data_IF_970410439228
#
_entry.id   IF_970410439228
#
_cell.length_a   1.000
_cell.length_b   1.000
_cell.length_c   1.000
_cell.angle_alpha   90.00
_cell.angle_beta   90.00
_cell.angle_gamma   90.00
#
_symmetry.space_group_name_H-M   'P 1'
#
loop_
_entity.id
_entity.type
_entity.pdbx_description
1 polymer ?
#
# COMPACT_ATOMS: atom_id res chain seq x y z
N UNK A 1 11.84 18.76 -11.42
CA UNK A 1 11.44 18.22 -10.78
C UNK A 1 9.76 18.13 -10.94
N UNK A 2 9.21 16.53 -11.35
CA UNK A 2 7.66 16.41 -11.64
C UNK A 2 6.69 16.57 -10.08
N UNK A 3 6.02 17.50 -10.46
CA UNK A 3 4.98 17.65 -9.94
C UNK A 3 3.63 17.50 -10.10
N UNK A 4 2.89 16.88 -9.02
CA UNK A 4 0.84 16.36 -9.37
C UNK A 4 0.16 17.69 -8.67
N UNK A 5 -0.46 18.74 -8.89
CA UNK A 5 -0.91 19.88 -8.05
C UNK A 5 -1.89 19.62 -7.73
N UNK A 6 -2.57 18.56 -7.29
CA UNK A 6 -3.56 17.28 -6.37
C UNK A 6 -4.09 19.01 -5.29
N UNK A 7 -5.12 19.60 -5.57
CA UNK A 7 -5.92 20.16 -4.25
C UNK A 7 -5.52 19.62 -2.76
N UNK A 8 -4.97 20.38 -1.71
CA UNK A 8 -4.96 18.96 -0.40
C UNK A 8 -6.30 19.11 0.04
N UNK A 9 -6.57 18.03 1.15
CA UNK A 9 -8.06 17.62 1.74
C UNK A 9 -7.79 17.68 3.08
N UNK A 10 -8.21 19.05 3.77
CA UNK A 10 -7.90 19.43 5.40
C UNK A 10 -8.62 18.34 6.14
N UNK A 11 -10.23 18.52 5.21
CA UNK A 11 -10.75 17.68 6.16
C UNK A 11 -10.77 16.51 6.41
N UNK A 12 -10.40 15.72 4.77
CA UNK A 12 -10.28 14.37 5.18
C UNK A 12 -9.12 14.09 6.26
N UNK A 13 -8.25 14.69 6.27
CA UNK A 13 -7.29 14.58 7.15
C UNK A 13 -7.60 14.71 8.58
N UNK A 14 -8.05 15.67 9.24
CA UNK A 14 -9.23 15.67 10.01
C UNK A 14 -10.03 14.57 10.68
N UNK A 15 -10.76 13.77 9.10
CA UNK A 15 -11.15 13.50 9.76
C UNK A 15 -10.94 11.61 9.77
N UNK A 16 -9.51 11.52 9.62
CA UNK A 16 -8.46 10.49 9.13
C UNK A 16 -7.76 10.26 10.70
N UNK A 17 -7.27 11.49 11.27
CA UNK A 17 -6.98 11.97 13.05
C UNK A 17 -8.05 11.01 13.79
N UNK A 18 -9.10 11.94 13.35
CA UNK A 18 -10.57 10.84 14.28
C UNK A 18 -10.41 10.01 14.55
N UNK A 19 -10.85 9.04 13.40
CA UNK A 19 -10.70 7.54 13.17
C UNK A 19 -9.63 6.61 14.02
N UNK A 20 -8.33 7.38 13.68
CA UNK A 20 -7.19 6.41 14.20
C UNK A 20 -7.34 6.71 15.57
N UNK A 21 -7.16 7.57 15.87
CA UNK A 21 -7.39 8.67 17.26
C UNK A 21 -8.39 7.13 18.05
N UNK A 22 -9.79 7.50 18.04
CA UNK A 22 -10.51 6.69 18.22
C UNK A 22 -10.70 5.40 18.30
N UNK A 23 -9.59 4.59 17.35
CA UNK A 23 -9.05 2.91 17.27
C UNK A 23 -8.18 2.84 18.20
N UNK A 24 -7.79 3.80 18.94
CA UNK A 24 -6.54 3.64 19.80
C UNK A 24 -5.26 3.78 19.34
N UNK A 25 -5.03 4.57 18.18
CA UNK A 25 -3.88 4.78 17.86
C UNK A 25 -3.54 6.31 18.50
N UNK A 26 -2.50 6.44 19.21
CA UNK A 26 -2.86 7.70 20.19
C UNK A 26 -2.14 8.89 20.11
N UNK A 27 -1.11 8.25 18.99
CA UNK A 27 -0.31 9.63 18.56
C UNK A 27 -0.86 9.95 16.16
N UNK A 28 -1.57 10.59 16.17
CA UNK A 28 -1.51 11.04 14.66
C UNK A 28 -1.28 12.33 14.91
N UNK A 29 -0.37 12.99 13.74
CA UNK A 29 -0.18 14.05 13.61
C UNK A 29 -0.95 14.50 12.36
N UNK A 30 -1.00 15.85 12.07
CA UNK A 30 -1.28 16.66 10.66
C UNK A 30 -0.53 17.06 10.71
N UNK A 31 0.22 16.96 8.94
CA UNK A 31 1.46 17.72 8.50
C UNK A 31 0.87 18.60 7.65
N UNK A 32 0.40 20.21 8.16
CA UNK A 32 0.24 20.93 6.67
C UNK A 32 1.15 21.19 5.54
N UNK A 33 2.21 21.28 5.49
CA UNK A 33 3.46 21.48 4.96
C UNK A 33 4.42 20.49 4.17
N UNK A 34 4.11 19.37 4.71
CA UNK A 34 3.86 17.74 3.68
C UNK A 34 3.39 17.90 2.09
N UNK A 35 4.13 17.89 1.23
CA UNK A 35 3.69 17.76 0.03
C UNK A 35 3.47 16.18 -0.41
N UNK A 36 2.50 15.88 -1.36
CA UNK A 36 3.48 14.12 -2.15
C UNK A 36 4.53 14.08 -2.53
N UNK A 37 4.90 12.81 -2.24
CA UNK A 37 6.01 12.30 -2.06
C UNK A 37 5.66 11.22 -3.87
N UNK A 38 6.80 10.70 -4.01
CA UNK A 38 7.19 9.83 -5.58
C UNK A 38 5.82 8.95 -5.28
N UNK A 39 5.74 8.14 -4.27
CA UNK A 39 4.84 7.20 -4.19
C UNK A 39 3.29 7.18 -3.96
N UNK A 40 2.91 8.11 -4.04
CA UNK A 40 1.53 9.58 -4.14
C UNK A 40 1.67 9.75 -5.17
N UNK A 41 2.30 10.50 -5.91
CA UNK A 41 1.99 11.21 -7.36
C UNK A 41 2.00 10.51 -8.68
N UNK A 42 3.25 9.68 -8.64
CA UNK A 42 2.80 8.22 -10.01
C UNK A 42 1.78 7.34 -10.32
N UNK A 43 1.06 6.95 -9.00
CA UNK A 43 0.17 6.53 -9.62
C UNK A 43 -1.26 7.42 -10.12
N UNK A 44 -1.47 8.62 -9.19
CA UNK A 44 -2.26 9.72 -9.08
C UNK A 44 -2.08 10.33 -10.64
N UNK A 45 -0.56 10.41 -10.93
CA UNK A 45 -0.54 11.04 -12.78
C UNK A 45 -1.12 10.48 -13.58
N UNK A 46 -1.02 8.85 -13.52
CA UNK A 46 -1.81 8.11 -14.62
C UNK A 46 -3.46 8.06 -14.35
N UNK A 47 -3.89 7.68 -13.33
CA UNK A 47 -5.24 7.61 -12.63
C UNK A 47 -6.30 8.80 -13.03
N UNK A 48 -5.52 10.26 -12.40
CA UNK A 48 -5.92 11.11 -12.49
C UNK A 48 -5.36 12.02 -13.05
N UNK A 49 -5.04 12.32 -14.43
CA UNK A 49 -3.75 13.42 -14.51
C UNK A 49 -4.47 15.06 -14.76
N UNK A 50 -5.44 15.04 -14.52
CA UNK A 50 -6.33 16.50 -14.28
C UNK A 50 -5.67 16.84 -12.68
N UNK A 51 -5.39 16.32 -11.95
CA UNK A 51 -4.92 16.54 -10.39
C UNK A 51 -6.27 17.26 -9.81
N UNK A 52 -7.34 17.16 -10.16
CA UNK A 52 -9.01 18.04 -9.74
C UNK A 52 -9.40 17.42 -8.40
N UNK A 53 -8.66 16.02 -8.25
CA UNK A 53 -9.35 15.29 -6.74
C UNK A 53 -8.51 15.46 -5.70
N UNK A 54 -8.78 16.57 -4.32
CA UNK A 54 -8.49 16.17 -3.60
C UNK A 54 -7.51 15.07 -2.45
N UNK A 55 -6.33 15.25 -2.75
CA UNK A 55 -5.42 14.39 -2.04
C UNK A 55 -5.04 14.53 -0.06
N UNK A 56 -5.15 13.37 1.07
CA UNK A 56 -4.52 13.34 1.42
C UNK A 56 -3.90 12.23 1.76
N UNK A 57 -2.59 12.62 2.33
CA UNK A 57 -1.67 11.80 2.19
C UNK A 57 -1.59 11.02 3.43
N UNK A 58 -1.27 9.65 4.04
CA UNK A 58 -1.21 9.14 5.20
C UNK A 58 0.50 8.56 5.01
N UNK A 59 1.10 8.24 6.39
CA UNK A 59 2.33 7.78 6.48
C UNK A 59 2.15 6.39 6.90
N UNK A 60 3.04 5.67 6.68
CA UNK A 60 3.27 4.31 7.07
C UNK A 60 4.35 4.60 8.33
N UNK A 61 4.28 3.80 9.40
CA UNK A 61 5.03 3.20 10.82
C UNK A 61 6.24 2.42 10.36
N UNK A 62 7.60 2.63 9.88
CA UNK A 62 8.24 1.38 9.86
C UNK A 62 9.11 0.96 11.39
N UNK A 63 8.56 0.94 12.10
CA UNK A 63 8.82 0.17 13.08
C UNK A 63 7.60 -0.71 14.20
N UNK A 64 6.16 -0.71 13.37
CA UNK A 64 5.41 -1.45 13.18
C UNK A 64 5.05 -2.49 12.54
N UNK A 65 4.49 -3.58 12.84
CA UNK A 65 4.24 -4.61 11.90
C UNK A 65 3.19 -4.77 10.80
N UNK A 66 2.57 -6.14 9.80
CA UNK A 66 1.61 -6.01 9.28
C UNK A 66 0.23 -5.70 9.99
N UNK A 67 0.00 -6.27 10.86
CA UNK A 67 -0.85 -6.24 11.68
C UNK A 67 -1.23 -5.02 12.49
N UNK A 68 -0.47 -3.95 12.55
CA UNK A 68 -0.54 -2.62 12.91
C UNK A 68 -1.52 -1.71 11.47
N UNK A 69 -0.25 -2.11 10.47
CA UNK A 69 -1.25 -1.01 9.48
C UNK A 69 -2.67 -1.81 9.00
N UNK A 70 -2.55 -2.87 8.99
CA UNK A 70 -3.79 -3.48 8.89
C UNK A 70 -5.50 -3.44 9.36
N UNK A 71 -5.30 -3.41 11.29
CA UNK A 71 -5.78 -2.57 12.12
C UNK A 71 -6.57 -0.93 11.60
N UNK A 72 -4.70 -0.24 11.16
CA UNK A 72 -5.28 1.17 10.80
C UNK A 72 -6.07 1.05 9.70
N UNK A 73 -6.14 0.52 8.50
CA UNK A 73 -6.79 0.35 7.65
C UNK A 73 -8.75 -0.07 7.95
N UNK A 74 -8.54 -1.15 9.02
CA UNK A 74 -9.54 -1.82 9.67
C UNK A 74 -10.65 -0.18 10.10
N UNK A 75 -9.79 0.69 10.65
CA UNK A 75 -10.45 1.77 11.41
C UNK A 75 -10.79 2.95 10.68
N UNK A 76 -10.08 2.89 9.01
CA UNK A 76 -10.57 3.92 8.20
C UNK A 76 -11.65 3.50 7.08
N UNK A 77 -12.14 2.05 7.51
CA UNK A 77 -13.39 1.83 6.55
C UNK A 77 -14.19 2.55 6.20
N UNK A 78 -14.62 3.27 7.26
CA UNK A 78 -15.75 4.17 7.15
C UNK A 78 -15.93 5.11 6.58
N UNK A 79 -14.32 5.39 5.56
CA UNK A 79 -14.17 6.67 5.12
C UNK A 79 -14.79 6.13 3.60
N UNK A 80 -14.98 4.54 3.58
CA UNK A 80 -15.65 4.02 2.19
C UNK A 80 -17.20 4.44 1.39
N UNK A 81 -17.56 4.39 2.73
CA UNK A 81 -19.07 5.61 2.84
C UNK A 81 -18.95 6.80 2.79
N UNK A 82 -18.52 7.16 2.95
CA UNK A 82 -18.07 8.74 2.95
C UNK A 82 -17.21 9.31 1.55
N UNK A 83 -17.43 8.26 0.51
CA UNK A 83 -16.75 8.90 -0.49
C UNK A 83 -15.43 9.03 -1.00
N UNK A 84 -14.68 8.08 -0.27
CA UNK A 84 -13.09 8.70 -0.17
C UNK A 84 -12.59 7.22 -0.74
N UNK A 85 -11.60 7.40 -1.33
CA UNK A 85 -10.63 6.45 -2.16
C UNK A 85 -9.70 5.67 -1.17
N UNK A 86 -9.03 5.10 -0.79
CA UNK A 86 -7.55 4.37 -0.37
C UNK A 86 -7.07 3.82 -1.03
N UNK A 87 -5.79 4.61 -1.47
CA UNK A 87 -5.09 3.94 -2.36
C UNK A 87 -3.98 3.43 -1.57
N UNK A 88 -3.44 2.35 -1.39
CA UNK A 88 -2.38 1.75 -0.91
C UNK A 88 -1.03 1.48 -2.39
N UNK A 89 -0.26 2.36 -2.34
CA UNK A 89 0.91 2.63 -3.44
C UNK A 89 1.91 2.32 -2.78
N UNK A 90 2.94 1.40 -3.69
CA UNK A 90 4.04 0.02 -2.86
C UNK A 90 4.57 -0.69 -3.81
N UNK A 91 4.83 -1.98 -3.67
CA UNK A 91 5.47 -2.97 -4.77
C UNK A 91 5.41 -4.08 -4.51
N UNK A 92 4.49 -5.45 -4.96
CA UNK A 92 4.53 -6.45 -4.63
C UNK A 92 5.99 -7.19 -4.01
N UNK A 93 7.29 -6.94 -4.80
CA UNK A 93 8.33 -7.24 -4.13
C UNK A 93 9.57 -6.18 -4.29
N UNK A 94 10.30 -5.95 -3.10
CA UNK A 94 11.20 -4.70 -2.89
C UNK A 94 12.13 -4.55 -2.58
N UNK A 95 13.43 -5.54 -3.07
CA UNK A 95 14.59 -6.35 -2.67
C UNK A 95 15.90 -5.45 -3.52
N UNK A 96 16.04 -4.32 -3.32
CA UNK A 96 17.42 -3.24 -3.87
C UNK A 96 18.37 -4.26 -4.18
N UNK A 97 18.68 -5.12 -3.27
CA UNK A 97 20.09 -5.87 -2.90
C UNK A 97 20.12 -6.76 -4.27
N UNK A 98 18.99 -7.62 -4.63
CA UNK A 98 18.40 -8.67 -5.32
C UNK A 98 18.42 -8.39 -6.76
N UNK A 99 18.37 -6.65 -7.55
CA UNK A 99 17.58 -6.38 -8.47
C UNK A 99 19.04 -6.90 -9.39
N UNK A 100 18.46 -7.68 -10.66
CA UNK A 100 19.03 -8.44 -11.93
C UNK A 100 19.04 -7.01 -12.79
N UNK A 101 20.22 -5.95 -13.08
CA UNK A 101 20.45 -5.11 -13.85
C UNK A 101 20.48 -5.92 -15.10
N UNK A 102 19.70 -5.71 -16.42
CA UNK A 102 20.27 -6.26 -17.39
C UNK A 102 18.88 -7.52 -17.77
N UNK A 103 18.00 -8.18 -16.72
CA UNK A 103 16.93 -8.75 -17.07
C UNK A 103 15.93 -8.05 -18.30
N UNK A 104 15.82 -9.09 -19.56
CA UNK A 104 15.07 -8.31 -20.05
C UNK A 104 13.21 -7.76 -19.24
N UNK A 105 12.65 -6.91 -20.30
CA UNK A 105 11.25 -6.39 -19.55
C UNK A 105 10.76 -8.39 -19.87
N UNK A 106 9.74 -8.27 -18.66
CA UNK A 106 8.79 -9.57 -17.98
C UNK A 106 9.52 -10.82 -17.65
N UNK A 107 11.05 -10.53 -17.36
CA UNK A 107 11.63 -11.13 -16.78
C UNK A 107 11.98 -11.40 -15.60
N UNK A 108 11.70 -12.81 -14.77
CA UNK A 108 11.25 -12.78 -13.68
C UNK A 108 12.60 -14.24 -12.75
N UNK A 109 12.69 -13.17 -11.40
CA UNK A 109 13.92 -14.43 -10.75
C UNK A 109 12.38 -15.49 -10.47
N UNK A 110 12.84 -16.87 -10.08
CA UNK A 110 11.36 -18.01 -9.53
C UNK A 110 11.42 -17.31 -8.17
N UNK A 111 12.22 -16.73 -7.62
CA UNK A 111 11.50 -16.65 -5.75
C UNK A 111 10.56 -15.71 -5.69
N UNK A 112 10.67 -14.28 -6.82
CA UNK A 112 9.83 -13.58 -6.62
C UNK A 112 8.28 -13.86 -7.54
N UNK A 113 8.53 -14.68 -8.49
CA UNK A 113 7.29 -15.14 -8.92
C UNK A 113 6.40 -15.98 -8.27
N UNK A 114 7.18 -16.68 -7.09
CA UNK A 114 6.51 -17.43 -6.22
C UNK A 114 5.52 -16.82 -5.36
N UNK A 115 6.42 -15.57 -4.66
CA UNK A 115 5.96 -14.64 -4.03
C UNK A 115 4.58 -14.00 -4.26
N UNK A 116 4.74 -13.32 -5.21
CA UNK A 116 3.84 -13.03 -6.34
C UNK A 116 2.68 -13.83 -6.60
N UNK A 117 2.80 -15.12 -7.35
CA UNK A 117 1.91 -15.49 -7.07
C UNK A 117 0.79 -16.00 -5.99
N UNK A 118 1.59 -16.34 -4.61
CA UNK A 118 1.09 -16.79 -3.40
C UNK A 118 0.65 -15.25 -2.91
N UNK A 119 1.14 -14.19 -3.56
CA UNK A 119 0.41 -13.70 -3.13
C UNK A 119 -0.98 -12.89 -3.57
N UNK A 120 -0.89 -12.84 -4.84
CA UNK A 120 -2.09 -13.00 -5.88
C UNK A 120 -3.23 -14.10 -5.39
N UNK A 121 -2.68 -15.08 -5.37
CA UNK A 121 -3.75 -16.60 -4.69
C UNK A 121 -4.14 -15.84 -2.59
N UNK A 122 -3.71 -15.37 -2.28
CA UNK A 122 -4.09 -14.92 -1.00
C UNK A 122 -5.28 -13.56 -0.93
N UNK A 123 -4.67 -12.44 -2.07
CA UNK A 123 -5.75 -11.84 -2.35
C UNK A 123 -7.31 -11.79 -2.91
N UNK A 124 -6.80 -12.42 -4.07
CA UNK A 124 -8.35 -13.23 -5.28
C UNK A 124 -9.18 -14.20 -3.86
N UNK A 125 -8.68 -14.94 -3.37
CA UNK A 125 -8.67 -16.14 -2.41
C UNK A 125 -9.39 -15.09 -1.14
N UNK A 126 -9.52 -14.37 -0.50
CA UNK A 126 -9.44 -13.39 0.73
C UNK A 126 -8.85 -14.00 1.93
N UNK A 127 -7.36 -14.79 1.80
CA UNK A 127 -6.67 -15.35 2.57
C UNK A 127 -6.21 -13.66 3.45
N UNK A 128 -6.83 -13.16 4.34
CA UNK A 128 -6.18 -11.76 4.33
C UNK A 128 -4.95 -12.08 5.52
N UNK A 129 -5.47 -12.99 6.60
CA UNK A 129 -4.84 -13.35 7.90
C UNK A 129 -3.18 -13.70 7.33
N UNK A 130 -2.84 -14.96 6.08
CA UNK A 130 -1.79 -14.91 5.81
C UNK A 130 -1.13 -14.28 5.11
N UNK A 131 -1.62 -12.92 4.15
CA UNK A 131 -1.28 -11.64 4.10
C UNK A 131 -0.67 -10.52 5.42
N UNK A 132 -1.65 -11.01 6.28
CA UNK A 132 -0.79 -10.25 7.64
C UNK A 132 0.08 -11.12 8.35
N UNK A 133 -0.15 -12.10 7.75
CA UNK A 133 1.31 -13.12 8.46
C UNK A 133 2.01 -13.55 7.46
N UNK A 134 2.45 -13.04 6.48
CA UNK A 134 3.44 -13.07 5.35
C UNK A 134 4.88 -13.15 5.47
N UNK A 135 5.26 -13.00 6.55
CA UNK A 135 6.80 -13.06 6.95
C UNK A 135 6.89 -14.95 7.57
N UNK A 136 5.59 -15.10 8.27
CA UNK A 136 5.41 -16.91 8.69
C UNK A 136 5.01 -17.36 6.83
N UNK A 137 4.23 -16.83 6.33
CA UNK A 137 3.38 -17.54 5.59
C UNK A 137 3.53 -18.08 4.11
N UNK A 138 4.74 -16.52 3.95
CA UNK A 138 4.75 -16.72 2.16
C UNK A 138 5.89 -17.21 1.99
N UNK A 139 6.27 -17.98 0.62
CA UNK A 139 7.04 -18.13 0.15
C UNK A 139 8.29 -17.16 0.17
N UNK A 140 9.60 -16.97 0.68
CA UNK A 140 10.92 -16.22 0.41
C UNK A 140 10.10 -14.50 0.92
N UNK A 141 9.46 -14.39 2.06
CA UNK A 141 8.89 -12.94 2.62
C UNK A 141 9.97 -12.06 2.70
N UNK A 142 10.92 -12.78 3.22
CA UNK A 142 12.31 -11.78 3.93
C UNK A 142 12.97 -11.47 2.86
N UNK A 143 13.49 -12.04 1.76
CA UNK A 143 13.73 -12.30 0.51
C UNK A 143 13.45 -11.04 -0.30
N UNK A 144 11.65 -11.34 -0.72
CA UNK A 144 10.98 -10.07 -0.93
C UNK A 144 10.93 -8.97 -0.28
N UNK A 145 10.98 -8.41 1.03
CA UNK A 145 11.05 -7.45 1.71
C UNK A 145 12.02 -7.52 2.82
N UNK A 146 13.60 -7.44 2.54
CA UNK A 146 14.14 -6.84 3.76
C UNK A 146 13.74 -5.86 4.40
N UNK A 147 12.74 -4.84 4.06
CA UNK A 147 12.21 -3.75 4.49
C UNK A 147 10.86 -3.90 4.06
N UNK A 148 9.69 -4.30 4.95
CA UNK A 148 8.73 -4.12 4.13
C UNK A 148 7.65 -2.89 4.47
N UNK A 149 8.49 -1.74 3.99
CA UNK A 149 7.92 -0.05 3.30
C UNK A 149 6.63 -0.38 2.74
N UNK A 150 7.64 -0.87 1.55
CA UNK A 150 6.61 -0.82 0.44
C UNK A 150 5.62 -1.47 0.29
N UNK A 151 5.48 -2.96 1.29
CA UNK A 151 4.48 -3.70 1.27
C UNK A 151 3.51 -3.63 2.03
N UNK A 152 3.76 -2.12 3.74
CA UNK A 152 2.55 -2.01 4.25
C UNK A 152 1.64 -1.30 3.74
N UNK A 153 1.39 -0.08 3.00
CA UNK A 153 0.87 0.13 2.22
C UNK A 153 -0.33 -0.94 1.60
N UNK A 154 -0.09 -2.28 1.35
CA UNK A 154 -1.17 -3.14 0.68
C UNK A 154 -2.04 -3.21 2.02
N UNK A 155 -1.90 -3.57 3.37
CA UNK A 155 -2.33 -3.74 4.22
C UNK A 155 -3.48 -2.81 4.85
N UNK A 156 -3.00 -1.23 4.53
CA UNK A 156 -3.63 -0.23 4.94
C UNK A 156 -4.91 -0.49 4.06
N UNK A 157 -4.73 -0.79 2.72
CA UNK A 157 -6.18 -0.71 1.80
C UNK A 157 -6.73 -1.78 2.18
N UNK A 158 -6.43 -3.00 2.39
CA UNK A 158 -6.66 -4.35 2.41
C UNK A 158 -7.36 -4.34 3.98
N UNK A 159 -6.90 -3.62 4.52
CA UNK A 159 -8.01 -3.61 6.03
C UNK A 159 -9.14 -2.51 6.26
N UNK A 160 -8.97 -1.31 5.01
CA UNK A 160 -10.03 -0.45 4.65
C UNK A 160 -11.52 -1.23 3.93
N UNK A 161 -10.56 -2.48 2.83
CA UNK A 161 -11.41 -2.87 2.00
C UNK A 161 -12.76 -3.49 2.45
N UNK A 162 -12.37 -3.76 4.06
CA UNK A 162 -13.31 -5.03 4.75
C UNK A 162 -12.78 -5.92 4.88
N UNK A 163 -13.52 -7.02 5.86
CA UNK A 163 -12.86 -8.34 6.45
C UNK A 163 -13.54 -9.45 4.94
N UNK A 164 -14.32 -9.44 4.56
CA UNK A 164 -14.89 -10.41 3.54
C UNK A 164 -14.56 -9.61 2.10
N UNK A 165 -13.65 -8.67 1.61
CA UNK A 165 -13.70 -8.48 -0.03
C UNK A 165 -12.49 -9.08 -0.09
N UNK A 166 -12.75 -9.18 -2.03
CA UNK A 166 -12.00 -10.15 -2.20
C UNK A 166 -10.89 -9.34 -3.51
N UNK A 167 -10.04 -8.93 -3.52
CA UNK A 167 -8.96 -8.10 -4.91
C UNK A 167 -9.83 -8.76 -5.63
N UNK A 168 -9.22 -7.90 -6.93
CA UNK A 168 -9.19 -8.70 -8.34
C UNK A 168 -7.58 -7.89 -9.21
N UNK A 169 -7.38 -8.72 -9.87
CA UNK A 169 -5.67 -8.18 -10.34
C UNK A 169 -6.39 -7.49 -11.62
N UNK A 170 -5.97 -6.09 -11.72
CA UNK A 170 -6.15 -5.36 -12.89
C UNK A 170 -5.00 -5.53 -13.77
N UNK A 171 -3.73 -5.70 -12.95
CA UNK A 171 -2.43 -5.23 -14.25
C UNK A 171 -1.35 -6.21 -13.29
N UNK A 172 -0.08 -6.71 -14.15
CA UNK A 172 0.79 -7.27 -14.08
C UNK A 172 2.25 -6.92 -14.49
N UNK A 173 3.27 -6.46 -13.85
CA UNK A 173 4.45 -6.34 -14.91
C UNK A 173 5.67 -6.50 -14.10
N UNK A 174 7.03 -6.96 -14.64
CA UNK A 174 8.21 -6.85 -13.94
C UNK A 174 9.15 -6.39 -14.69
N UNK A 175 10.24 -5.76 -13.67
CA UNK A 175 11.23 -4.91 -14.29
C UNK A 175 12.25 -5.33 -13.28
N UNK A 176 13.66 -5.03 -13.79
CA UNK A 176 14.34 -5.77 -13.01
C UNK A 176 14.76 -7.25 -12.42
N UNK A 177 14.02 -8.09 -12.96
CA UNK A 177 13.97 -9.13 -12.79
C UNK A 177 13.52 -9.66 -11.25
N UNK A 178 12.86 -8.51 -10.72
CA UNK A 178 12.64 -9.24 -9.36
C UNK A 178 11.62 -8.65 -8.64
#
# INVERSE_FOLDING_TARGET
MLKYPAPGAPDLAKRVQELLTTSGIKRVHIDKKRGLDHDAWVPLMLMYPEANIPVCQLSIQMNKDATYHYNMGRALAPLKEEGVLIIGSGSATHNLRDLKLGAKDQEVVPWAGEFDKWLEDALISGRHEDVNNFLQKAPHARKAHPSPDHFYPLHVALGAAGATTKAELIHRSWSLGT
#
